data_IF_326906206117
#
_entry.id   IF_326906206117
#
_cell.length_a   1.000
_cell.length_b   1.000
_cell.length_c   1.000
_cell.angle_alpha   90.00
_cell.angle_beta   90.00
_cell.angle_gamma   90.00
#
_symmetry.space_group_name_H-M   'P 1'
#
loop_
_entity.id
_entity.type
_entity.pdbx_description
1 polymer ?
#
# COMPACT_ATOMS: atom_id res chain seq x y z
N UNK A 1 -67.44 7.58 -67.13
CA UNK A 1 -66.20 8.66 -66.99
C UNK A 1 -66.18 9.51 -65.93
N UNK A 2 -65.95 9.48 -65.03
CA UNK A 2 -66.23 9.63 -63.43
C UNK A 2 -65.82 11.38 -63.21
N UNK A 3 -66.72 12.27 -63.12
CA UNK A 3 -66.55 13.59 -63.07
C UNK A 3 -65.99 13.76 -61.95
N UNK A 4 -64.89 14.16 -61.23
CA UNK A 4 -64.29 14.80 -60.10
C UNK A 4 -64.02 16.19 -59.86
N UNK A 5 -64.88 17.20 -59.13
CA UNK A 5 -64.19 18.29 -58.74
C UNK A 5 -63.32 18.58 -57.68
N UNK A 6 -61.92 19.22 -58.70
CA UNK A 6 -60.86 19.72 -57.61
C UNK A 6 -60.80 21.52 -57.93
N UNK A 7 -61.38 21.68 -56.57
CA UNK A 7 -61.34 23.49 -56.89
C UNK A 7 -62.63 23.46 -57.27
N UNK A 8 -62.54 24.43 -58.40
CA UNK A 8 -63.41 24.90 -58.46
C UNK A 8 -63.92 24.22 -60.12
N UNK A 9 -63.14 23.45 -60.84
CA UNK A 9 -62.82 22.64 -61.82
C UNK A 9 -63.51 20.91 -61.87
N UNK A 10 -63.89 20.67 -62.77
CA UNK A 10 -64.81 19.86 -63.12
C UNK A 10 -64.29 19.01 -64.05
N UNK A 11 -63.27 17.51 -63.55
CA UNK A 11 -61.60 17.09 -64.61
C UNK A 11 -62.53 15.84 -64.74
N UNK A 12 -62.75 15.43 -65.83
CA UNK A 12 -63.21 13.95 -66.27
C UNK A 12 -61.89 12.58 -65.53
N UNK A 13 -62.10 11.77 -64.76
CA UNK A 13 -61.06 10.71 -64.87
C UNK A 13 -61.24 9.47 -65.59
N UNK A 14 -60.47 9.10 -66.35
CA UNK A 14 -60.54 7.76 -67.42
C UNK A 14 -60.75 6.43 -66.75
N UNK A 15 -59.94 5.95 -65.88
CA UNK A 15 -59.85 5.49 -65.12
C UNK A 15 -58.74 5.51 -63.89
N UNK A 16 -59.17 4.73 -62.25
CA UNK A 16 -58.24 4.80 -61.38
C UNK A 16 -57.45 3.46 -61.24
N UNK A 17 -56.20 3.74 -61.23
CA UNK A 17 -55.60 2.83 -61.16
C UNK A 17 -54.71 2.09 -59.82
N UNK A 18 -54.43 1.10 -59.82
CA UNK A 18 -54.06 1.09 -58.06
C UNK A 18 -52.66 -0.32 -58.52
N UNK A 19 -51.76 -0.75 -57.01
CA UNK A 19 -50.31 -1.37 -57.56
C UNK A 19 -50.90 -2.28 -56.78
N UNK A 20 -50.63 -3.53 -57.14
CA UNK A 20 -50.58 -4.91 -56.18
C UNK A 20 -48.95 -5.86 -56.78
N UNK A 21 -48.49 -5.23 -55.44
CA UNK A 21 -46.64 -5.88 -55.76
C UNK A 21 -46.25 -5.32 -56.93
N UNK A 22 -45.98 -5.95 -58.53
CA UNK A 22 -45.39 -5.46 -59.65
C UNK A 22 -46.25 -5.35 -60.54
N UNK A 23 -47.70 -5.44 -60.36
CA UNK A 23 -48.95 -5.58 -61.36
C UNK A 23 -49.71 -4.03 -61.12
N UNK A 24 -49.81 -3.31 -62.12
CA UNK A 24 -50.73 -2.14 -62.10
C UNK A 24 -52.53 -2.69 -62.70
N UNK A 25 -52.91 -2.82 -61.63
CA UNK A 25 -54.47 -3.18 -61.97
C UNK A 25 -55.41 -1.97 -61.95
N UNK A 26 -56.36 -1.90 -62.85
CA UNK A 26 -57.39 -1.21 -63.48
C UNK A 26 -58.79 -1.02 -62.17
N UNK A 27 -59.26 -0.28 -61.52
CA UNK A 27 -60.39 -0.56 -60.58
C UNK A 27 -61.51 0.11 -61.83
N UNK A 28 -62.23 -1.17 -61.99
CA UNK A 28 -63.40 -1.04 -62.86
C UNK A 28 -64.86 -0.78 -61.71
N UNK A 29 -64.89 1.17 -62.13
CA UNK A 29 -65.87 1.49 -61.20
C UNK A 29 -66.97 1.07 -62.53
N UNK A 30 -68.03 0.73 -62.06
CA UNK A 30 -69.45 0.56 -62.51
C UNK A 30 -70.31 1.61 -62.50
N UNK A 31 -70.68 2.34 -61.35
CA UNK A 31 -71.73 3.01 -60.90
C UNK A 31 -70.77 4.58 -60.32
N UNK A 32 -71.63 5.50 -60.47
CA UNK A 32 -71.40 7.15 -59.70
C UNK A 32 -71.10 6.80 -58.45
N UNK A 33 -69.56 7.59 -58.12
CA UNK A 33 -69.35 7.47 -57.63
C UNK A 33 -70.02 8.82 -56.42
N UNK A 34 -70.54 7.81 -55.48
CA UNK A 34 -71.08 9.07 -54.40
C UNK A 34 -70.03 9.63 -53.48
N UNK A 35 -70.20 10.72 -53.29
CA UNK A 35 -68.94 11.78 -52.31
C UNK A 35 -68.31 10.70 -51.04
N UNK A 36 -68.61 9.51 -50.88
CA UNK A 36 -68.07 8.81 -50.08
C UNK A 36 -67.03 7.88 -50.11
N UNK A 37 -66.67 7.49 -51.62
CA UNK A 37 -65.41 7.12 -51.91
C UNK A 37 -63.94 8.01 -52.22
N UNK A 38 -64.17 9.44 -52.01
CA UNK A 38 -63.06 10.75 -51.45
C UNK A 38 -62.14 10.07 -50.80
N UNK A 39 -62.73 9.54 -49.38
CA UNK A 39 -62.21 8.85 -47.92
C UNK A 39 -61.80 7.49 -48.64
N UNK A 40 -61.75 6.97 -50.12
CA UNK A 40 -61.62 5.29 -49.41
C UNK A 40 -59.73 5.16 -50.23
N UNK A 41 -59.22 6.27 -51.15
CA UNK A 41 -58.11 6.13 -51.99
C UNK A 41 -57.05 7.05 -50.67
N UNK A 42 -56.20 6.04 -49.52
CA UNK A 42 -55.83 6.16 -48.70
C UNK A 42 -54.55 6.24 -49.68
N UNK A 43 -54.02 7.41 -50.14
CA UNK A 43 -52.77 7.40 -50.26
C UNK A 43 -52.06 7.20 -48.70
N UNK A 44 -50.98 6.10 -49.33
CA UNK A 44 -50.16 5.38 -48.44
C UNK A 44 -48.16 5.70 -48.91
N UNK A 45 -47.68 6.23 -48.26
CA UNK A 45 -46.54 6.62 -48.43
C UNK A 45 -45.65 6.02 -47.84
N UNK A 46 -44.67 5.03 -48.34
CA UNK A 46 -43.64 4.08 -47.74
C UNK A 46 -42.03 5.40 -47.30
N UNK A 47 -41.83 5.60 -46.31
CA UNK A 47 -40.43 5.78 -45.94
C UNK A 47 -39.60 5.22 -45.13
N UNK A 48 -38.35 5.20 -45.09
CA UNK A 48 -36.93 4.69 -44.31
C UNK A 48 -36.40 5.93 -43.67
N UNK A 49 -36.46 5.59 -42.28
CA UNK A 49 -35.84 6.23 -41.55
C UNK A 49 -34.51 5.24 -41.02
N UNK A 50 -33.54 6.19 -41.53
CA UNK A 50 -32.07 5.46 -40.78
C UNK A 50 -31.40 6.63 -39.42
N UNK A 51 -31.03 5.81 -38.15
CA UNK A 51 -30.82 6.18 -36.98
C UNK A 51 -29.45 5.46 -36.52
N UNK A 52 -28.96 6.08 -35.97
CA UNK A 52 -27.48 5.55 -35.71
C UNK A 52 -27.89 6.05 -33.69
N UNK A 53 -27.44 4.97 -33.09
CA UNK A 53 -27.05 5.10 -32.11
C UNK A 53 -25.93 5.60 -31.28
N UNK A 54 -25.94 6.28 -30.24
CA UNK A 54 -24.60 6.70 -29.52
C UNK A 54 -24.02 5.77 -29.00
N UNK A 55 -22.62 5.66 -28.96
CA UNK A 55 -21.80 4.67 -28.53
C UNK A 55 -21.92 4.38 -27.16
N UNK A 56 -22.44 3.09 -26.85
CA UNK A 56 -22.45 3.06 -25.47
C UNK A 56 -22.07 1.53 -24.71
N UNK A 57 -22.00 1.39 -23.57
CA UNK A 57 -21.36 0.57 -22.90
C UNK A 57 -22.08 -0.65 -22.70
N UNK A 58 -23.07 -0.45 -22.42
CA UNK A 58 -24.14 -1.31 -23.13
C UNK A 58 -24.87 -1.95 -23.93
N UNK A 59 -24.36 -3.34 -24.49
CA UNK A 59 -24.54 -4.28 -25.29
C UNK A 59 -26.40 -4.18 -25.91
N UNK A 60 -26.99 -3.54 -24.74
CA UNK A 60 -28.65 -3.51 -25.23
C UNK A 60 -29.11 -2.10 -24.80
N UNK A 61 -29.36 -1.65 -25.83
CA UNK A 61 -30.34 0.00 -26.11
C UNK A 61 -31.95 -0.15 -26.69
N UNK A 62 -32.56 1.29 -25.88
CA UNK A 62 -33.63 1.13 -26.95
C UNK A 62 -33.66 2.86 -27.31
N UNK A 63 -34.65 2.86 -28.27
CA UNK A 63 -35.17 4.53 -28.84
C UNK A 63 -36.16 4.64 -28.93
N UNK A 64 -37.20 5.78 -28.84
CA UNK A 64 -38.60 5.62 -29.30
C UNK A 64 -38.33 6.85 -30.10
N UNK A 65 -38.88 6.44 -31.80
CA UNK A 65 -39.64 7.01 -32.98
C UNK A 65 -40.67 7.24 -32.69
N UNK A 66 -41.36 8.50 -33.44
CA UNK A 66 -42.42 8.81 -33.40
C UNK A 66 -42.90 9.02 -35.06
N UNK A 67 -44.29 8.64 -35.57
CA UNK A 67 -43.95 8.92 -37.05
C UNK A 67 -45.74 9.27 -36.95
N UNK A 68 -45.95 10.19 -37.50
CA UNK A 68 -47.57 10.84 -37.62
C UNK A 68 -48.21 10.08 -38.64
N UNK A 69 -49.28 9.38 -37.70
CA UNK A 69 -50.33 9.19 -38.99
C UNK A 69 -50.01 7.44 -39.30
N UNK A 70 -48.88 6.87 -38.63
CA UNK A 70 -48.46 5.42 -38.57
C UNK A 70 -49.29 4.25 -38.90
N UNK A 71 -49.58 3.64 -40.07
CA UNK A 71 -50.15 2.66 -39.86
C UNK A 71 -49.20 1.63 -40.09
N UNK A 72 -48.43 0.87 -40.72
CA UNK A 72 -47.69 -0.23 -40.17
C UNK A 72 -46.12 0.29 -40.11
N UNK A 73 -45.37 -0.81 -39.51
CA UNK A 73 -43.76 -0.72 -39.72
C UNK A 73 -43.59 -2.13 -40.57
N UNK A 74 -42.70 -1.76 -41.65
CA UNK A 74 -42.80 -2.90 -42.55
C UNK A 74 -41.32 -3.54 -42.70
N UNK A 75 -40.11 -3.24 -42.26
CA UNK A 75 -39.35 -3.74 -41.61
C UNK A 75 -38.67 -2.80 -40.83
N UNK A 76 -37.71 -3.56 -39.57
CA UNK A 76 -36.59 -3.01 -39.30
C UNK A 76 -35.04 -3.72 -39.55
N UNK A 77 -34.24 -3.29 -39.85
CA UNK A 77 -32.93 -4.62 -39.85
C UNK A 77 -31.92 -3.39 -38.92
N UNK A 78 -31.02 -4.10 -38.35
CA UNK A 78 -29.76 -3.71 -37.84
C UNK A 78 -28.51 -4.31 -38.45
N UNK A 79 -27.99 -3.24 -38.43
CA UNK A 79 -26.26 -3.39 -39.19
C UNK A 79 -25.33 -4.99 -38.39
N UNK A 80 -25.96 -4.86 -37.23
CA UNK A 80 -25.17 -6.02 -36.09
C UNK A 80 -26.05 -6.00 -35.11
N UNK A 81 -25.96 -7.40 -35.14
CA UNK A 81 -26.58 -7.90 -33.34
C UNK A 81 -28.22 -8.18 -33.56
N UNK A 82 -28.67 -8.04 -32.68
CA UNK A 82 -30.43 -8.08 -32.92
C UNK A 82 -31.03 -7.20 -32.94
N UNK A 83 -32.29 -7.12 -33.56
CA UNK A 83 -33.51 -5.61 -33.49
C UNK A 83 -35.14 -6.44 -32.90
N UNK A 84 -35.30 -5.84 -31.99
CA UNK A 84 -36.99 -6.14 -32.16
C UNK A 84 -37.59 -4.94 -31.94
N UNK A 85 -38.57 -4.36 -32.08
CA UNK A 85 -39.44 -3.55 -31.91
C UNK A 85 -40.97 -3.65 -31.49
N UNK A 86 -41.44 -2.54 -30.93
CA UNK A 86 -43.22 -2.60 -30.58
C UNK A 86 -43.62 -1.23 -30.84
N UNK A 87 -44.62 -1.40 -31.73
CA UNK A 87 -45.40 -0.55 -32.08
C UNK A 87 -46.86 -0.21 -31.23
N UNK A 88 -46.90 1.11 -30.47
CA UNK A 88 -48.00 1.93 -29.95
C UNK A 88 -48.55 3.14 -30.60
N UNK A 89 -49.50 2.88 -31.58
CA UNK A 89 -49.74 3.73 -32.22
C UNK A 89 -49.03 4.26 -33.25
N UNK A 90 -48.54 5.56 -32.91
CA UNK A 90 -47.84 6.29 -33.90
C UNK A 90 -45.98 6.07 -33.23
N UNK A 91 -46.24 5.40 -32.52
CA UNK A 91 -44.79 5.31 -31.45
C UNK A 91 -44.27 3.84 -31.95
N UNK A 92 -42.74 3.74 -32.14
CA UNK A 92 -41.99 2.68 -32.33
C UNK A 92 -41.14 2.59 -31.44
N UNK A 93 -41.24 1.99 -30.22
CA UNK A 93 -39.78 1.60 -29.57
C UNK A 93 -39.03 0.62 -30.51
N UNK A 94 -37.64 0.39 -30.75
CA UNK A 94 -36.87 -0.23 -31.21
C UNK A 94 -36.00 -0.51 -29.86
N UNK A 95 -35.58 -2.10 -30.10
CA UNK A 95 -34.62 -1.91 -29.22
C UNK A 95 -33.46 -2.87 -29.71
N UNK A 96 -32.18 -3.12 -29.63
CA UNK A 96 -31.14 -3.33 -30.17
C UNK A 96 -30.33 -4.23 -28.86
N UNK A 97 -30.22 -5.26 -29.24
CA UNK A 97 -28.84 -6.13 -28.45
C UNK A 97 -27.98 -7.33 -29.03
N UNK A 98 -27.37 -7.45 -28.29
CA UNK A 98 -26.32 -8.85 -29.15
C UNK A 98 -25.11 -8.14 -30.32
N UNK A 99 -24.87 -6.94 -30.28
CA UNK A 99 -24.20 -6.41 -31.34
C UNK A 99 -22.60 -6.69 -30.98
N UNK A 100 -21.84 -6.89 -31.67
CA UNK A 100 -20.55 -6.97 -32.02
C UNK A 100 -19.77 -5.65 -31.39
N UNK A 101 -18.44 -5.61 -30.88
CA UNK A 101 -18.00 -4.51 -29.82
C UNK A 101 -17.54 -3.65 -31.51
N UNK A 102 -17.81 -2.39 -31.02
CA UNK A 102 -17.15 -1.31 -32.46
C UNK A 102 -16.62 -1.04 -31.61
N UNK A 103 -15.49 -0.75 -30.69
CA UNK A 103 -13.92 -0.57 -30.20
C UNK A 103 -14.09 -1.17 -29.08
N UNK A 104 -12.90 -1.33 -28.22
CA UNK A 104 -12.02 -1.49 -26.64
C UNK A 104 -11.56 -0.03 -26.63
N UNK A 105 -11.47 0.09 -25.43
CA UNK A 105 -10.96 1.12 -24.50
C UNK A 105 -10.11 0.36 -23.32
N UNK A 106 -8.59 0.50 -23.73
CA UNK A 106 -7.79 0.11 -22.19
C UNK A 106 -7.66 1.33 -21.24
N UNK A 107 -8.28 0.75 -19.75
CA UNK A 107 -7.83 1.52 -18.54
C UNK A 107 -7.26 0.84 -17.77
N UNK A 108 -5.87 1.02 -17.44
CA UNK A 108 -5.09 0.98 -16.16
C UNK A 108 -5.55 0.92 -15.13
N UNK A 109 -6.55 1.76 -14.62
CA UNK A 109 -7.38 1.60 -13.32
C UNK A 109 -8.47 0.33 -13.40
N UNK A 110 -9.10 -0.13 -14.44
CA UNK A 110 -10.29 -0.81 -14.32
C UNK A 110 -10.78 -1.88 -12.96
N UNK A 111 -9.20 -2.23 -12.64
CA UNK A 111 -10.03 -3.36 -11.43
C UNK A 111 -8.94 -3.10 -10.49
N UNK A 112 -9.32 -1.94 -9.20
CA UNK A 112 -8.64 -2.10 -8.50
C UNK A 112 -8.65 -2.86 -6.68
N UNK A 113 -7.70 -2.98 -6.12
CA UNK A 113 -7.46 -3.57 -4.52
C UNK A 113 -6.88 -2.69 -3.91
N UNK A 114 -7.44 -2.55 -2.79
CA UNK A 114 -7.30 -2.07 -1.24
C UNK A 114 -5.97 -2.97 -1.02
N UNK A 115 -4.67 -2.24 -0.50
CA UNK A 115 -3.53 -3.66 0.15
C UNK A 115 -2.88 -2.57 1.03
N UNK A 116 -2.01 -3.00 2.69
CA UNK A 116 -1.76 -2.97 3.20
C UNK A 116 -0.55 -3.86 3.79
N UNK A 117 1.04 -2.98 4.18
CA UNK A 117 1.74 -3.34 3.84
C UNK A 117 2.44 -2.79 5.18
N UNK A 118 3.41 -3.50 6.53
CA UNK A 118 4.50 -3.17 6.78
C UNK A 118 5.53 -2.88 6.57
N UNK A 119 6.98 -2.10 6.86
CA UNK A 119 8.23 -2.02 7.08
C UNK A 119 8.78 -1.79 8.66
N UNK A 120 9.79 -2.46 8.46
CA UNK A 120 10.35 -2.55 10.03
C UNK A 120 12.09 -1.97 9.93
N UNK A 121 12.28 -0.99 10.75
CA UNK A 121 13.92 -0.46 10.81
C UNK A 121 14.38 -0.12 12.18
N UNK A 122 15.55 -0.37 12.17
CA UNK A 122 16.28 0.59 13.58
C UNK A 122 16.52 2.18 13.35
N UNK A 123 15.82 2.56 12.24
CA UNK A 123 15.27 4.00 12.26
C UNK A 123 14.44 4.07 12.18
N UNK A 124 13.49 5.62 12.72
CA UNK A 124 11.96 6.16 12.38
C UNK A 124 11.95 6.76 11.41
N UNK A 125 13.12 6.31 10.42
CA UNK A 125 13.12 7.29 9.06
C UNK A 125 12.89 6.19 7.96
N UNK A 126 11.62 6.70 7.60
CA UNK A 126 10.68 5.67 6.01
C UNK A 126 10.61 6.25 4.91
N UNK A 127 10.72 5.59 3.81
CA UNK A 127 10.13 6.12 2.66
C UNK A 127 8.69 6.78 2.63
N UNK A 128 8.47 7.56 2.47
CA UNK A 128 6.76 7.97 1.88
C UNK A 128 6.23 7.30 1.35
N UNK A 129 6.57 6.37 0.53
CA UNK A 129 6.05 5.42 -0.15
C UNK A 129 6.99 4.16 -0.69
N UNK A 130 6.56 2.92 -1.27
CA UNK A 130 6.81 1.66 -1.46
C UNK A 130 5.74 0.89 -2.79
N UNK A 131 6.99 0.32 -3.38
CA UNK A 131 6.35 -0.86 -4.80
C UNK A 131 5.66 -1.56 -4.15
N UNK A 132 4.63 -2.33 -4.68
CA UNK A 132 4.12 -3.54 -4.48
C UNK A 132 3.13 -3.90 -5.71
N UNK A 133 3.39 -4.79 -5.69
CA UNK A 133 2.72 -5.89 -6.90
C UNK A 133 1.84 -7.37 -6.27
N UNK A 134 0.98 -7.90 -6.78
CA UNK A 134 0.10 -8.83 -5.75
C UNK A 134 -1.00 -9.66 -6.85
N UNK A 135 -1.02 -10.83 -7.66
CA UNK A 135 -2.06 -11.28 -7.72
C UNK A 135 -2.37 -10.61 -9.64
N UNK A 136 -1.40 -10.03 -10.01
CA UNK A 136 -1.70 -8.88 -11.63
C UNK A 136 -2.14 -8.00 -11.18
N UNK A 137 -2.19 -7.48 -10.24
CA UNK A 137 -2.02 -5.88 -9.48
C UNK A 137 -0.97 -5.02 -9.09
N UNK A 138 -0.51 -4.16 -9.45
CA UNK A 138 0.61 -3.27 -9.17
C UNK A 138 0.29 -1.52 -8.92
N UNK A 139 1.13 -1.30 -7.81
CA UNK A 139 0.68 0.13 -7.63
C UNK A 139 1.90 0.68 -6.81
N UNK A 140 1.86 1.85 -5.91
CA UNK A 140 2.42 2.66 -5.06
C UNK A 140 1.42 2.80 -3.84
N UNK A 141 2.06 1.82 -2.48
CA UNK A 141 1.84 2.25 -1.45
C UNK A 141 2.21 3.05 -0.79
N UNK A 142 1.68 4.40 0.18
CA UNK A 142 1.94 5.28 0.54
C UNK A 142 2.41 5.19 2.50
N UNK A 143 2.86 6.04 2.80
CA UNK A 143 3.09 5.68 4.43
C UNK A 143 1.85 6.55 4.99
N UNK A 144 1.41 5.57 5.42
CA UNK A 144 0.25 6.04 6.17
C UNK A 144 -0.11 6.18 8.00
N UNK A 145 0.09 7.82 8.10
CA UNK A 145 0.49 8.22 9.51
C UNK A 145 2.15 7.79 9.95
N UNK A 146 2.26 8.19 11.38
CA UNK A 146 3.73 8.47 11.32
C UNK A 146 4.36 6.71 11.53
N UNK A 147 5.54 6.84 11.66
CA UNK A 147 6.21 5.54 12.15
C UNK A 147 5.86 5.00 13.64
N UNK A 148 6.15 4.31 14.16
CA UNK A 148 5.96 3.63 15.76
C UNK A 148 7.16 3.09 16.03
N UNK A 149 7.06 2.65 17.41
CA UNK A 149 8.05 1.84 18.31
C UNK A 149 7.47 0.40 18.31
N UNK A 150 7.62 -0.63 17.13
CA UNK A 150 6.87 -1.87 17.33
C UNK A 150 7.51 -2.74 18.08
N UNK A 151 8.97 -2.32 18.95
CA UNK A 151 9.68 -3.57 19.70
C UNK A 151 11.09 -2.63 20.05
N UNK A 152 11.70 -3.62 20.91
CA UNK A 152 12.54 -2.91 21.44
C UNK A 152 12.54 -1.30 22.68
N UNK A 153 13.58 -1.16 22.90
CA UNK A 153 13.56 0.01 23.84
C UNK A 153 14.77 0.98 23.94
N UNK A 154 14.68 2.73 24.51
CA UNK A 154 15.61 3.14 24.43
C UNK A 154 16.33 3.09 26.18
N UNK A 155 17.84 2.89 26.13
CA UNK A 155 18.33 3.06 27.44
C UNK A 155 19.46 4.28 27.13
N UNK A 156 19.36 5.79 28.57
CA UNK A 156 20.00 6.57 28.04
C UNK A 156 21.20 6.50 28.90
N UNK A 157 22.31 7.01 28.40
CA UNK A 157 23.48 6.93 29.13
C UNK A 157 23.45 7.26 30.08
N UNK A 158 23.99 6.96 31.52
CA UNK A 158 24.04 7.41 32.61
C UNK A 158 25.37 7.36 33.29
N UNK A 159 25.69 8.11 34.34
CA UNK A 159 26.87 8.22 35.36
C UNK A 159 26.70 8.33 36.83
N UNK A 160 27.59 7.36 37.15
CA UNK A 160 27.53 7.44 38.85
C UNK A 160 28.63 7.29 39.12
N UNK A 161 29.24 7.71 40.38
CA UNK A 161 30.08 7.71 41.38
C UNK A 161 30.49 6.05 41.52
N UNK A 162 31.55 5.76 41.20
CA UNK A 162 31.68 3.90 41.91
C UNK A 162 32.97 4.00 43.33
N UNK A 163 33.34 3.30 43.72
CA UNK A 163 34.33 3.18 44.51
C UNK A 163 35.47 1.65 44.71
N UNK A 164 36.45 1.39 44.87
CA UNK A 164 36.78 0.08 43.66
C UNK A 164 38.20 -0.25 44.93
N UNK A 165 38.73 -1.45 45.48
CA UNK A 165 39.66 -1.66 46.51
C UNK A 165 40.19 -2.56 45.54
N UNK A 166 41.63 -2.09 45.50
CA UNK A 166 42.53 -3.51 45.22
C UNK A 166 43.45 -3.86 46.42
N UNK A 167 43.58 -5.25 46.40
CA UNK A 167 44.71 -5.72 47.24
C UNK A 167 45.96 -6.11 46.74
N UNK A 168 46.76 -5.36 46.77
CA UNK A 168 48.24 -5.77 46.54
C UNK A 168 49.01 -6.25 47.59
N UNK A 169 49.93 -7.28 47.35
CA UNK A 169 51.09 -7.87 48.18
C UNK A 169 52.13 -7.31 47.86
N UNK A 170 52.98 -6.97 49.46
CA UNK A 170 53.81 -6.80 49.87
C UNK A 170 54.81 -7.83 50.57
N UNK A 171 56.26 -7.43 50.44
CA UNK A 171 57.08 -8.06 51.24
C UNK A 171 57.66 -7.42 52.36
N UNK A 172 58.09 -8.14 52.97
CA UNK A 172 59.02 -7.57 54.16
C UNK A 172 60.50 -8.18 54.37
N UNK A 173 61.31 -7.18 54.11
CA UNK A 173 62.85 -7.74 54.40
C UNK A 173 63.05 -7.97 56.15
N UNK A 174 63.71 -8.67 56.26
CA UNK A 174 64.50 -9.07 57.92
C UNK A 174 65.58 -9.07 57.89
N UNK A 175 66.42 -8.63 59.03
CA UNK A 175 68.01 -8.61 58.98
C UNK A 175 67.46 -9.31 60.60
N UNK A 176 68.50 -10.34 60.59
CA UNK A 176 68.65 -11.76 61.81
C UNK A 176 69.56 -10.24 62.44
N UNK A 177 69.44 -9.84 63.86
CA UNK A 177 69.93 -8.83 64.64
C UNK A 177 70.39 -9.96 65.85
N UNK A 178 71.76 -9.88 65.96
CA UNK A 178 72.47 -11.14 67.42
C UNK A 178 72.09 -9.72 68.13
N UNK A 179 72.29 -8.46 68.77
CA UNK A 179 71.91 -7.42 69.67
C UNK A 179 70.50 -7.43 69.56
N UNK A 180 69.43 -7.50 69.28
CA UNK A 180 68.43 -7.71 69.69
C UNK A 180 67.78 -9.31 70.15
N UNK A 181 68.18 -9.43 71.10
CA UNK A 181 67.96 -11.14 71.12
C UNK A 181 67.91 -12.42 70.68
N UNK A 182 68.60 -12.24 69.26
CA UNK A 182 68.33 -13.09 68.61
C UNK A 182 67.40 -13.24 67.78
N UNK A 183 66.60 -12.05 67.34
CA UNK A 183 65.21 -11.39 66.81
C UNK A 183 65.53 -10.93 65.27
N UNK A 184 64.53 -11.99 63.87
CA UNK A 184 64.33 -11.18 62.45
C UNK A 184 63.81 -9.75 63.34
N UNK A 185 64.97 -8.76 63.09
CA UNK A 185 64.04 -7.24 62.97
C UNK A 185 63.70 -6.81 61.61
N UNK A 186 62.70 -6.34 61.09
CA UNK A 186 62.24 -5.66 60.19
C UNK A 186 63.23 -4.72 59.85
N UNK A 187 63.85 -4.57 58.12
CA UNK A 187 64.60 -3.82 57.76
C UNK A 187 63.68 -2.78 57.37
N UNK A 188 62.70 -2.97 57.12
CA UNK A 188 61.72 -2.71 56.21
C UNK A 188 60.68 -3.00 55.57
N UNK A 189 59.52 -2.10 54.74
CA UNK A 189 58.76 -2.87 53.79
C UNK A 189 58.73 -2.56 52.20
N UNK A 190 58.78 -3.47 51.38
CA UNK A 190 58.57 -2.56 50.20
C UNK A 190 57.08 -2.79 49.38
N UNK A 191 56.28 -2.29 49.32
CA UNK A 191 54.50 -2.34 48.64
C UNK A 191 54.83 -1.51 46.98
N UNK A 192 54.67 -2.70 46.49
CA UNK A 192 54.12 -2.09 44.76
C UNK A 192 53.58 -0.88 45.20
N UNK A 193 53.67 0.25 44.75
CA UNK A 193 53.29 1.66 44.32
C UNK A 193 51.81 1.40 43.96
N UNK A 194 50.73 2.03 44.57
CA UNK A 194 49.68 2.12 44.34
C UNK A 194 49.21 2.50 42.25
N UNK A 195 48.63 1.68 41.81
CA UNK A 195 48.48 2.12 40.07
C UNK A 195 47.58 3.53 40.63
N UNK A 196 47.93 4.64 40.00
CA UNK A 196 46.90 5.92 39.90
C UNK A 196 45.87 5.80 39.27
N UNK A 197 45.58 4.71 38.52
CA UNK A 197 44.56 4.49 38.14
C UNK A 197 44.11 2.48 38.52
N UNK A 198 42.36 2.76 38.92
CA UNK A 198 41.84 1.40 38.28
C UNK A 198 40.83 1.48 37.53
N UNK A 199 40.24 0.65 36.69
CA UNK A 199 39.98 0.23 35.71
C UNK A 199 38.64 -0.74 36.50
N UNK A 200 37.06 0.29 36.47
CA UNK A 200 36.12 -0.67 37.32
C UNK A 200 35.40 -1.11 35.74
N UNK A 201 34.28 -2.23 35.87
CA UNK A 201 33.22 -2.81 35.44
C UNK A 201 32.39 -3.23 36.04
N UNK A 202 31.03 -2.82 35.77
CA UNK A 202 30.23 -3.68 36.04
C UNK A 202 29.17 -4.56 35.86
N UNK A 203 28.37 -5.11 36.22
CA UNK A 203 27.38 -6.11 35.52
C UNK A 203 26.07 -5.53 34.65
N UNK A 204 25.69 -4.07 35.47
CA UNK A 204 24.92 -3.03 34.58
C UNK A 204 25.35 -2.41 33.81
N UNK A 205 26.87 -2.46 33.27
CA UNK A 205 27.60 -1.91 32.23
C UNK A 205 28.29 -0.80 32.54
N UNK A 206 28.48 -0.18 34.09
CA UNK A 206 29.44 0.91 34.38
C UNK A 206 30.16 0.76 33.96
N UNK A 207 31.83 1.39 33.05
CA UNK A 207 32.70 1.45 33.11
C UNK A 207 33.62 2.32 33.33
N UNK A 208 34.73 2.97 33.23
CA UNK A 208 35.29 4.20 33.66
C UNK A 208 36.66 3.85 34.53
N UNK A 209 37.78 4.77 34.64
CA UNK A 209 39.14 5.23 35.33
C UNK A 209 38.65 5.46 36.91
N UNK A 210 38.89 4.95 37.84
CA UNK A 210 39.27 5.22 39.63
C UNK A 210 40.33 6.13 39.30
N UNK A 211 40.13 7.10 40.03
CA UNK A 211 41.33 7.36 40.41
C UNK A 211 41.92 6.74 42.15
N UNK A 212 43.45 6.92 42.16
CA UNK A 212 43.23 6.73 43.59
C UNK A 212 42.51 7.59 45.03
N UNK A 213 42.31 7.19 45.87
CA UNK A 213 41.27 7.96 46.69
C UNK A 213 42.24 7.70 48.10
N UNK A 214 42.95 7.19 48.37
CA UNK A 214 43.40 6.80 49.58
C UNK A 214 43.77 5.53 50.22
N UNK A 215 44.83 5.03 50.63
CA UNK A 215 44.69 3.36 51.29
C UNK A 215 44.70 3.33 52.88
N UNK A 216 44.45 2.65 53.10
CA UNK A 216 44.84 1.60 54.52
C UNK A 216 45.53 0.66 54.99
N UNK A 217 46.90 0.80 55.42
CA UNK A 217 47.81 -0.78 55.61
C UNK A 217 47.03 -1.03 56.59
N UNK A 218 46.43 -2.41 56.84
CA UNK A 218 46.09 -3.79 57.55
C UNK A 218 47.36 -4.39 57.45
N UNK A 219 48.13 -3.99 58.48
CA UNK A 219 49.70 -4.49 58.84
C UNK A 219 49.07 -5.89 59.85
N UNK A 220 49.17 -6.63 59.64
CA UNK A 220 48.82 -8.23 59.72
C UNK A 220 49.91 -8.62 59.85
N UNK A 221 51.03 -8.71 61.30
CA UNK A 221 52.11 -9.92 60.68
C UNK A 221 51.60 -11.38 60.91
N UNK A 222 51.42 -11.58 59.51
CA UNK A 222 51.41 -13.07 59.61
C UNK A 222 53.20 -13.97 59.90
N UNK A 223 52.50 -15.17 60.93
CA UNK A 223 52.70 -16.00 62.15
C UNK A 223 54.07 -16.93 61.22
N UNK A 224 54.84 -16.07 60.33
CA UNK A 224 55.73 -16.60 59.82
C UNK A 224 57.25 -16.15 59.36
N UNK A 225 57.69 -15.93 60.44
CA UNK A 225 59.23 -15.69 60.78
C UNK A 225 59.89 -16.97 60.34
N UNK A 226 60.99 -16.51 59.19
CA UNK A 226 62.16 -17.21 59.14
C UNK A 226 62.65 -18.10 60.20
N UNK A 227 62.72 -19.23 60.16
CA UNK A 227 63.43 -20.17 61.15
C UNK A 227 64.86 -19.54 61.80
N UNK A 228 65.35 -19.69 63.00
CA UNK A 228 66.44 -18.80 63.58
C UNK A 228 67.38 -20.28 63.34
N UNK A 229 67.74 -21.19 62.92
CA UNK A 229 68.44 -21.89 63.21
C UNK A 229 69.67 -21.79 61.92
N UNK A 230 70.61 -21.87 62.37
CA UNK A 230 72.14 -21.53 61.46
C UNK A 230 72.04 -19.93 60.91
N UNK A 231 71.84 -19.14 61.44
CA UNK A 231 71.28 -17.97 61.40
C UNK A 231 72.89 -16.94 61.93
N UNK A 232 73.42 -16.25 61.20
CA UNK A 232 74.75 -15.23 61.26
C UNK A 232 74.39 -13.93 61.53
N UNK A 233 74.51 -13.21 62.71
CA UNK A 233 74.55 -11.51 62.26
C UNK A 233 74.80 -10.60 61.25
N UNK A 234 73.75 -9.93 60.81
CA UNK A 234 73.60 -9.46 59.61
C UNK A 234 72.80 -10.07 58.40
N UNK A 235 72.67 -11.46 58.30
CA UNK A 235 72.08 -12.50 57.71
C UNK A 235 70.75 -11.54 57.38
N UNK A 236 70.28 -11.62 56.16
CA UNK A 236 68.88 -10.53 55.51
C UNK A 236 68.19 -11.64 54.97
N UNK A 237 66.84 -11.84 55.76
CA UNK A 237 65.90 -12.87 55.03
C UNK A 237 64.58 -12.14 54.44
N UNK A 238 64.38 -12.16 52.69
CA UNK A 238 63.18 -11.99 52.46
C UNK A 238 61.92 -12.96 53.10
N UNK A 239 61.12 -12.54 53.46
CA UNK A 239 59.76 -13.43 53.53
C UNK A 239 58.58 -12.55 52.97
N UNK A 240 58.02 -13.54 51.96
CA UNK A 240 57.01 -13.16 51.56
C UNK A 240 56.08 -13.41 52.49
N UNK A 241 55.46 -12.26 53.23
CA UNK A 241 54.45 -12.05 54.25
C UNK A 241 53.17 -11.94 53.65
N UNK A 242 51.89 -12.55 53.36
CA UNK A 242 50.83 -11.81 52.36
C UNK A 242 50.43 -10.63 53.33
N UNK A 243 51.38 -9.40 53.33
CA UNK A 243 50.84 -8.10 54.15
C UNK A 243 50.39 -7.46 52.56
N UNK A 244 49.33 -7.61 52.92
CA UNK A 244 47.71 -6.53 52.11
C UNK A 244 47.61 -5.61 51.90
N UNK A 245 48.29 -4.44 51.07
CA UNK A 245 47.36 -3.25 51.20
C UNK A 245 46.31 -3.33 50.71
N UNK A 246 45.22 -2.17 51.19
CA UNK A 246 44.03 -2.14 50.66
C UNK A 246 43.81 -0.63 50.43
N UNK A 247 44.04 -0.58 49.08
CA UNK A 247 43.78 0.68 48.31
C UNK A 247 42.38 0.53 47.43
N UNK A 248 42.13 2.34 48.25
CA UNK A 248 40.78 2.36 47.53
C UNK A 248 40.75 3.32 46.50
N UNK A 249 39.96 3.30 45.51
CA UNK A 249 39.61 3.91 44.52
C UNK A 249 38.31 4.59 44.45
N UNK A 250 38.06 5.79 43.85
CA UNK A 250 36.95 6.52 43.73
C UNK A 250 37.11 7.23 42.24
N UNK A 251 35.98 7.45 41.55
CA UNK A 251 35.46 8.28 40.35
C UNK A 251 34.19 7.92 39.67
N UNK A 252 34.08 8.85 38.78
CA UNK A 252 32.75 8.90 37.64
C UNK A 252 32.80 7.51 36.79
N UNK A 253 32.13 6.70 36.74
CA UNK A 253 31.77 5.60 35.77
C UNK A 253 30.54 5.94 35.03
N UNK A 254 30.64 5.36 33.25
CA UNK A 254 29.88 5.74 32.91
C UNK A 254 28.88 5.03 31.92
N UNK A 255 27.85 4.64 31.54
CA UNK A 255 27.03 3.73 31.28
C UNK A 255 26.66 4.14 29.78
N UNK A 256 27.38 3.66 28.46
CA UNK A 256 26.62 4.27 27.19
C UNK A 256 25.53 4.40 26.78
N UNK A 257 24.65 4.85 25.86
CA UNK A 257 23.30 5.24 25.67
C UNK A 257 22.96 3.88 24.48
N UNK A 258 22.63 2.90 25.03
CA UNK A 258 21.73 1.61 23.89
C UNK A 258 20.23 2.10 23.55
N UNK A 259 20.20 1.88 22.26
CA UNK A 259 19.29 1.90 21.49
C UNK A 259 18.97 0.21 21.21
N UNK A 260 17.62 0.04 21.10
CA UNK A 260 17.05 -1.03 20.26
C UNK A 260 15.61 -1.18 19.68
N UNK A 261 15.54 -0.14 19.51
CA UNK A 261 14.44 0.27 19.15
C UNK A 261 13.85 -0.14 17.83
N UNK A 262 12.80 -0.95 17.49
CA UNK A 262 12.38 -0.94 16.08
C UNK A 262 11.09 -0.55 15.81
N UNK A 263 11.82 0.28 14.75
CA UNK A 263 10.30 1.08 14.28
C UNK A 263 9.63 0.71 13.11
N UNK A 264 8.51 0.50 13.16
CA UNK A 264 7.39 0.01 12.27
C UNK A 264 6.16 0.91 11.60
N UNK A 265 6.52 1.23 10.21
CA UNK A 265 5.98 1.77 9.32
C UNK A 265 4.70 1.39 8.23
N UNK A 266 3.23 1.98 8.83
CA UNK A 266 2.19 1.08 7.89
C UNK A 266 2.36 1.98 6.37
N UNK A 267 2.04 0.89 5.60
CA UNK A 267 1.57 1.48 4.06
C UNK A 267 0.66 1.26 3.39
N UNK A 268 -0.27 2.01 2.89
CA UNK A 268 -1.41 1.90 2.45
C UNK A 268 -1.84 2.30 1.13
N UNK A 269 -2.68 1.82 0.05
CA UNK A 269 -2.88 2.46 -1.27
C UNK A 269 -3.45 1.54 -1.90
N UNK A 270 -4.34 1.79 -3.39
CA UNK A 270 -4.87 0.95 -4.23
C UNK A 270 -3.97 0.11 -5.14
N UNK A 271 -3.89 -0.85 -5.22
CA UNK A 271 -3.19 -1.82 -6.70
C UNK A 271 -4.30 -2.02 -7.98
N UNK A 272 -3.61 -1.67 -8.83
CA UNK A 272 -4.08 -1.34 -10.04
C UNK A 272 -4.24 -2.47 -11.01
N UNK A 273 -4.89 -3.24 -11.97
CA UNK A 273 -5.02 -3.81 -13.13
C UNK A 273 -5.61 -3.82 -13.68
N UNK A 274 -4.90 -3.20 -15.32
CA UNK A 274 -5.76 -3.09 -16.49
C UNK A 274 -6.57 -3.60 -17.20
N UNK A 275 -7.31 -3.30 -17.77
CA UNK A 275 -8.35 -4.32 -18.62
C UNK A 275 -9.04 -3.21 -19.40
N UNK A 276 -10.34 -4.00 -20.50
CA UNK A 276 -10.76 -3.32 -21.86
C UNK A 276 -12.36 -3.23 -21.24
N UNK A 277 -12.56 -1.62 -21.51
CA UNK A 277 -13.99 -1.66 -21.65
C UNK A 277 -14.76 -1.83 -22.80
N UNK A 278 -15.36 -2.84 -23.01
CA UNK A 278 -16.07 -2.69 -24.82
C UNK A 278 -17.38 -1.59 -24.73
N UNK A 279 -16.89 -1.40 -26.27
CA UNK A 279 -18.21 -0.07 -26.66
C UNK A 279 -19.30 -0.59 -27.44
N UNK A 280 -20.12 -0.71 -28.06
CA UNK A 280 -21.14 -0.95 -28.81
C UNK A 280 -22.08 0.39 -29.19
N UNK A 281 -22.02 0.06 -31.02
CA UNK A 281 -22.83 0.92 -31.89
C UNK A 281 -23.63 0.18 -32.86
N UNK A 282 -24.51 1.09 -32.86
CA UNK A 282 -25.91 0.12 -33.80
C UNK A 282 -26.18 1.29 -34.76
N UNK A 283 -26.85 1.31 -35.66
CA UNK A 283 -27.41 1.45 -36.87
C UNK A 283 -28.37 0.86 -37.68
N UNK A 284 -29.60 1.40 -37.16
CA UNK A 284 -30.68 0.94 -37.59
C UNK A 284 -31.34 1.37 -39.18
N UNK A 285 -32.25 0.55 -39.75
CA UNK A 285 -33.12 1.10 -40.39
C UNK A 285 -34.79 0.80 -40.37
N UNK A 286 -35.54 1.47 -40.33
CA UNK A 286 -37.01 1.31 -39.94
C UNK A 286 -37.46 1.92 -41.20
N UNK A 287 -37.90 0.90 -42.00
CA UNK A 287 -39.03 0.83 -43.28
C UNK A 287 -40.23 0.74 -42.84
N UNK A 288 -41.32 2.02 -42.67
CA UNK A 288 -42.62 2.25 -42.99
C UNK A 288 -43.55 2.66 -43.32
N UNK A 289 -44.88 2.24 -43.06
CA UNK A 289 -45.76 3.12 -44.21
C UNK A 289 -46.97 4.26 -43.37
N UNK A 290 -46.79 5.26 -43.56
CA UNK A 290 -47.65 6.44 -43.13
C UNK A 290 -48.81 6.71 -44.03
N UNK A 291 -49.95 7.20 -43.36
CA UNK A 291 -51.19 7.80 -44.15
C UNK A 291 -50.77 9.11 -44.40
N UNK A 292 -50.74 9.34 -46.02
CA UNK A 292 -51.02 10.66 -46.88
C UNK A 292 -51.79 11.75 -46.10
#
# INVERSE_FOLDING_TARGET
MIPIKIGTEIKQIKGIYYKIGNEVKRLLVKSKVGSEIKDFIKYTIQKLLTYDFTESTSQSMSNTFNFSNLISVDEVTVNNGNVSYTKNQDNVIVSVSNGTVSRSAYDSTKYATYKEEYRDSSSNSFASSISSSSGGYSGTLYASGGSYVASGSYIPSDSKEATGTRTLGGFNNFEWNKYNNNLWAPMGSSVAPAAGIYYYEDSNGYSGSLGFAGGQSNYTIGSGMPTTNGTVDGQTSTAYFPDYWLYNYKGTVTRLAVDTRVYRQKYTGYLYQGGYTNYYKYKINIKYTIKN
#
